data_IF_823606741465
#
_entry.id   IF_823606741465
#
_cell.length_a   1.000
_cell.length_b   1.000
_cell.length_c   1.000
_cell.angle_alpha   90.00
_cell.angle_beta   90.00
_cell.angle_gamma   90.00
#
_symmetry.space_group_name_H-M   'P 1'
#
loop_
_entity.id
_entity.type
_entity.pdbx_description
1 polymer ?
#
# COMPACT_ATOMS: atom_id res chain seq x y z
N UNK A 1 18.09 23.10 7.56
CA UNK A 1 16.58 23.94 7.58
C UNK A 1 15.65 24.39 5.72
N UNK A 2 16.50 23.78 4.58
CA UNK A 2 16.06 24.39 3.38
C UNK A 2 14.63 23.14 3.34
N UNK A 3 15.12 21.58 3.93
CA UNK A 3 14.41 20.81 3.45
C UNK A 3 12.32 20.82 4.13
N UNK A 4 12.42 21.98 4.90
CA UNK A 4 10.95 21.93 5.70
C UNK A 4 10.25 23.06 5.28
N UNK A 5 10.69 23.80 4.23
CA UNK A 5 9.62 24.83 3.10
C UNK A 5 8.82 24.23 2.06
N UNK A 6 9.51 23.10 1.53
CA UNK A 6 8.97 22.27 0.32
C UNK A 6 7.71 21.40 0.58
N UNK A 7 7.46 21.29 2.05
CA UNK A 7 6.71 19.88 1.91
C UNK A 7 5.46 20.82 3.30
N UNK A 8 5.22 22.36 2.68
CA UNK A 8 4.41 23.03 3.16
C UNK A 8 2.74 22.29 3.28
N UNK A 9 2.55 21.78 4.09
CA UNK A 9 0.83 21.84 4.74
C UNK A 9 -0.26 22.28 3.39
N UNK A 10 -0.40 21.34 2.81
CA UNK A 10 -2.05 21.46 2.36
C UNK A 10 -1.82 19.66 2.32
N UNK A 11 -2.82 18.98 3.25
CA UNK A 11 -2.94 17.73 3.04
C UNK A 11 -2.64 16.82 1.75
N UNK A 12 -2.51 17.08 0.71
CA UNK A 12 -1.94 16.27 -0.51
C UNK A 12 -0.82 15.86 -0.86
N UNK A 13 0.51 16.96 -0.24
CA UNK A 13 1.93 16.11 -0.24
C UNK A 13 2.29 15.33 0.69
N UNK A 14 1.91 15.16 2.11
CA UNK A 14 2.45 14.37 2.44
C UNK A 14 1.72 12.87 2.12
N UNK A 15 0.56 12.64 1.88
CA UNK A 15 0.30 11.07 1.24
C UNK A 15 0.78 10.90 0.37
N UNK A 16 1.46 11.79 -0.68
CA UNK A 16 1.62 11.37 -2.14
C UNK A 16 3.56 10.42 -1.49
N UNK A 17 3.77 11.35 -0.50
CA UNK A 17 5.04 10.73 -0.04
C UNK A 17 4.77 9.22 0.45
N UNK A 18 4.32 9.29 1.34
CA UNK A 18 3.50 7.78 2.30
C UNK A 18 3.28 6.83 1.32
N UNK A 19 2.68 6.98 0.55
CA UNK A 19 2.16 6.07 -0.83
C UNK A 19 3.00 5.93 -1.16
N UNK A 20 3.84 6.46 -1.67
CA UNK A 20 5.36 5.77 -2.35
C UNK A 20 6.36 5.23 -1.63
N UNK A 21 6.45 5.88 -0.19
CA UNK A 21 7.55 4.53 0.74
C UNK A 21 6.69 3.30 0.86
N UNK A 22 5.11 3.15 1.20
CA UNK A 22 4.64 2.05 0.91
C UNK A 22 5.34 1.10 -0.12
N UNK A 23 4.89 1.73 -1.54
CA UNK A 23 5.27 1.21 -2.55
C UNK A 23 6.55 0.81 -2.94
N UNK A 24 7.66 1.39 -2.36
CA UNK A 24 9.21 1.05 -1.93
C UNK A 24 9.27 0.03 -1.36
N UNK A 25 8.69 0.42 -0.01
CA UNK A 25 8.37 -1.03 1.28
C UNK A 25 8.08 -2.78 0.69
N UNK A 26 7.00 -2.27 -0.32
CA UNK A 26 6.23 -3.89 -0.85
C UNK A 26 7.26 -3.95 -1.99
N UNK A 27 7.68 -3.51 -2.43
CA UNK A 27 8.63 -4.14 -3.38
C UNK A 27 10.51 -4.80 -2.79
N UNK A 28 10.69 -3.89 -1.56
CA UNK A 28 11.64 -4.61 -0.59
C UNK A 28 10.91 -6.16 -0.24
N UNK A 29 10.24 -5.44 0.41
CA UNK A 29 9.57 -6.99 0.89
C UNK A 29 8.92 -7.92 0.24
N UNK A 30 9.11 -8.10 -0.91
CA UNK A 30 8.42 -8.77 -2.61
C UNK A 30 7.18 -9.04 -2.66
N UNK A 31 6.49 -8.22 -1.84
CA UNK A 31 5.52 -8.12 -1.93
C UNK A 31 4.47 -7.11 -2.75
N UNK A 32 4.87 -6.98 -4.22
CA UNK A 32 4.89 -6.15 -4.86
C UNK A 32 2.80 -5.31 -5.07
N UNK A 33 2.67 -4.21 -4.80
CA UNK A 33 0.78 -3.91 -4.87
C UNK A 33 1.22 -2.96 -5.96
N UNK A 34 0.36 -3.12 -6.95
CA UNK A 34 0.02 -2.24 -7.88
C UNK A 34 -0.03 -0.34 -7.58
N UNK A 35 0.80 0.34 -7.77
CA UNK A 35 0.44 1.59 -7.64
C UNK A 35 -0.65 2.34 -7.73
N UNK A 36 -1.76 1.96 -8.89
CA UNK A 36 -2.86 2.34 -8.47
C UNK A 36 -3.99 1.80 -7.60
N UNK A 37 -3.66 0.48 -7.01
CA UNK A 37 -4.09 0.05 -5.36
C UNK A 37 -3.88 1.09 -4.82
N UNK A 38 -2.69 1.18 -4.31
CA UNK A 38 -1.82 2.56 -3.74
C UNK A 38 -1.93 3.43 -3.68
N UNK A 39 -2.58 4.43 -4.40
CA UNK A 39 -2.84 5.20 -5.30
C UNK A 39 -4.23 5.76 -4.74
N UNK A 40 -5.28 4.53 -4.67
CA UNK A 40 -6.87 4.73 -4.43
C UNK A 40 -6.88 4.65 -3.08
N UNK A 41 -6.21 4.32 -2.65
CA UNK A 41 -6.21 4.10 -0.64
C UNK A 41 -5.60 5.32 -0.31
N UNK A 42 -4.41 6.11 -0.78
CA UNK A 42 -3.43 7.11 -0.09
C UNK A 42 -4.57 8.66 -0.72
N UNK A 43 -5.44 8.36 -1.65
CA UNK A 43 -5.87 9.42 -2.05
C UNK A 43 -5.21 10.38 -3.11
N UNK A 44 -4.36 10.11 -3.66
CA UNK A 44 -3.18 10.42 -4.70
C UNK A 44 -3.36 9.80 -6.17
N UNK A 45 -2.89 10.56 -6.72
CA UNK A 45 -2.54 10.15 -8.26
C UNK A 45 -1.62 9.17 -8.49
N UNK A 46 -1.75 8.13 -9.56
CA UNK A 46 -0.64 7.09 -9.99
C UNK A 46 0.83 7.95 -10.30
N UNK A 47 0.71 9.64 -10.43
CA UNK A 47 2.07 10.21 -11.11
C UNK A 47 2.37 10.68 -10.33
N UNK A 48 1.84 11.01 -8.81
CA UNK A 48 2.28 11.30 -7.79
C UNK A 48 3.24 10.85 -7.07
N UNK A 49 3.25 9.61 -7.22
CA UNK A 49 3.47 8.27 -6.74
C UNK A 49 5.50 7.96 -7.74
N UNK A 50 4.59 7.68 -8.92
CA UNK A 50 5.58 7.74 -9.80
C UNK A 50 6.90 9.11 -9.63
N UNK A 51 6.40 10.49 -9.37
CA UNK A 51 7.18 11.25 -9.31
C UNK A 51 8.38 11.34 -7.82
N UNK A 52 7.20 11.14 -6.75
CA UNK A 52 8.44 11.09 -5.76
C UNK A 52 8.89 10.07 -5.57
N UNK A 53 8.42 8.52 -6.32
CA UNK A 53 9.54 7.22 -6.57
C UNK A 53 11.24 7.54 -6.60
N UNK A 54 11.26 8.48 -7.80
CA UNK A 54 12.45 8.53 -8.13
C UNK A 54 13.45 9.36 -6.84
N UNK A 55 12.88 10.27 -6.53
CA UNK A 55 13.23 11.36 -5.85
C UNK A 55 13.61 10.61 -3.80
N UNK A 56 12.76 9.68 -3.92
CA UNK A 56 12.76 8.60 -2.33
C UNK A 56 14.10 7.74 -2.96
N UNK A 57 13.89 6.99 -4.06
CA UNK A 57 14.97 6.16 -4.03
C UNK A 57 16.52 6.67 -4.30
N UNK A 58 16.97 8.09 -4.57
CA UNK A 58 17.78 8.86 -4.82
C UNK A 58 18.21 9.19 -3.35
N UNK A 59 17.38 9.60 -2.44
CA UNK A 59 17.48 10.36 -1.16
C UNK A 59 17.96 8.38 -0.30
N UNK A 60 17.40 7.63 -0.54
CA UNK A 60 17.63 6.39 0.23
C UNK A 60 18.61 5.26 -0.02
N UNK A 61 19.12 6.37 -1.52
CA UNK A 61 20.56 5.38 -1.82
C UNK A 61 20.21 4.16 -2.13
N UNK A 62 19.18 3.92 -2.51
CA UNK A 62 18.37 2.54 -3.30
C UNK A 62 18.42 2.31 -4.79
N UNK A 63 18.59 1.16 -5.29
CA UNK A 63 19.16 0.68 -6.93
C UNK A 63 17.64 0.94 -6.97
N UNK A 64 18.13 1.52 -8.58
CA UNK A 64 16.67 2.14 -9.16
C UNK A 64 15.91 0.67 -9.98
N UNK A 65 16.49 -0.64 -9.88
CA UNK A 65 16.01 -2.08 -10.46
C UNK A 65 15.29 -2.57 -9.42
N UNK A 66 14.62 -2.10 -8.00
CA UNK A 66 13.86 -2.32 -7.27
C UNK A 66 12.47 -3.27 -7.67
N UNK A 67 12.59 -2.40 -8.88
CA UNK A 67 11.06 -3.18 -9.81
C UNK A 67 11.34 -4.50 -10.52
N UNK A 68 12.35 -5.08 -10.04
CA UNK A 68 12.10 -6.54 -10.99
C UNK A 68 11.62 -7.24 -10.16
N UNK A 69 9.62 -7.53 -10.58
CA UNK A 69 8.71 -8.59 -10.24
C UNK A 69 9.47 -9.94 -10.93
N UNK A 70 10.21 -10.05 -11.77
CA UNK A 70 10.66 -11.46 -12.99
C UNK A 70 11.35 -12.64 -12.08
N UNK A 71 11.84 -12.30 -10.52
CA UNK A 71 12.58 -13.19 -9.66
C UNK A 71 11.29 -13.99 -9.05
N UNK A 72 10.18 -13.70 -8.56
CA UNK A 72 9.19 -14.49 -7.36
C UNK A 72 8.57 -15.27 -8.27
N UNK A 73 8.75 -16.46 -8.21
CA UNK A 73 7.86 -17.42 -8.20
C UNK A 73 6.18 -17.01 -8.08
N UNK A 74 5.38 -17.44 -8.41
CA UNK A 74 3.98 -17.48 -7.62
C UNK A 74 3.75 -18.04 -6.25
N UNK A 75 3.46 -16.84 -5.84
CA UNK A 75 2.93 -17.28 -3.95
C UNK A 75 1.78 -17.54 -3.92
N UNK A 76 1.65 -18.76 -4.30
CA UNK A 76 0.50 -19.94 -4.05
C UNK A 76 0.17 -20.04 -3.12
N UNK A 77 0.28 -18.36 -2.12
CA UNK A 77 -1.26 -18.41 -0.88
C UNK A 77 -2.19 -18.83 -1.31
N UNK A 78 -2.44 -20.16 -1.08
CA UNK A 78 -3.71 -21.03 -0.80
C UNK A 78 -4.44 -20.18 0.45
N UNK A 79 -4.92 -18.87 0.34
CA UNK A 79 -5.90 -18.70 0.78
C UNK A 79 -7.36 -19.67 0.50
N UNK A 80 -7.02 -20.63 1.95
CA UNK A 80 -7.99 -21.83 2.30
C UNK A 80 -9.13 -20.90 2.73
N UNK A 81 -9.82 -20.63 2.58
CA UNK A 81 -11.63 -20.87 2.93
C UNK A 81 -11.37 -21.24 4.33
N UNK A 82 -11.11 -20.34 5.05
CA UNK A 82 -12.32 -21.20 6.76
C UNK A 82 -13.92 -20.36 6.28
N UNK A 83 -14.31 -21.48 5.61
CA UNK A 83 -15.72 -21.81 6.05
C UNK A 83 -15.94 -22.05 7.27
N UNK A 84 -16.58 -21.69 8.31
CA UNK A 84 -17.27 -22.33 9.38
C UNK A 84 -18.27 -21.26 10.05
N UNK A 85 -19.61 -20.94 9.44
CA UNK A 85 -21.20 -20.63 9.99
C UNK A 85 -20.59 -20.46 11.55
N UNK A 86 -21.40 -19.58 11.98
CA UNK A 86 -21.54 -19.55 13.67
C UNK A 86 -22.99 -18.70 13.91
N UNK A 87 -23.83 -19.84 13.85
CA UNK A 87 -25.04 -20.34 15.09
C UNK A 87 -25.83 -19.06 14.36
N UNK A 88 -26.92 -19.18 13.46
CA UNK A 88 -28.00 -18.93 13.95
C UNK A 88 -29.08 -18.91 15.64
N UNK A 89 -28.97 -17.87 16.28
CA UNK A 89 -29.71 -18.18 17.25
C UNK A 89 -31.22 -18.81 17.32
N UNK A 90 -31.73 -20.09 17.99
CA UNK A 90 -32.63 -19.89 18.14
C UNK A 90 -33.57 -19.56 19.70
N UNK A 91 -34.39 -18.67 18.96
CA UNK A 91 -35.87 -18.47 19.67
C UNK A 91 -36.06 -19.01 21.23
N UNK A 92 -36.25 -17.18 21.45
CA UNK A 92 -37.54 -17.37 22.60
C UNK A 92 -38.51 -16.27 22.36
N UNK A 93 -39.78 -16.93 22.43
CA UNK A 93 -40.88 -15.70 22.35
C UNK A 93 -41.00 -14.96 23.70
N UNK A 94 -41.47 -13.83 23.68
CA UNK A 94 -41.84 -12.91 25.03
C UNK A 94 -43.41 -12.85 24.54
N UNK A 95 -44.34 -13.98 24.97
CA UNK A 95 -46.05 -13.43 25.33
C UNK A 95 -45.87 -13.92 26.91
N UNK A 96 -47.04 -13.50 27.75
CA UNK A 96 -48.20 -12.55 27.49
C UNK A 96 -48.07 -10.48 27.42
#
# INVERSE_FOLDING_TARGET
>A
EQVEQVYSTSGVLPNGILATIIYIASNLMGEPRSQDRIAAVANVTPVTIRNHYKELLDLLGLPKNLANPQARAPVSTSVSAATSDEATLPTAPVEP
#
